data_IF_609255695290
#
_entry.id   IF_609255695290
#
_cell.length_a   1.000
_cell.length_b   1.000
_cell.length_c   1.000
_cell.angle_alpha   90.00
_cell.angle_beta   90.00
_cell.angle_gamma   90.00
#
_symmetry.space_group_name_H-M   'P 1'
#
loop_
_entity.id
_entity.type
_entity.pdbx_description
1 polymer ?
#
# COMPACT_ATOMS: atom_id res chain seq x y z
N UNK A 1 25.28 -37.19 25.89
CA UNK A 1 25.74 -35.64 26.09
C UNK A 1 25.61 -34.87 24.74
N UNK A 2 26.16 -35.70 23.78
CA UNK A 2 26.48 -34.90 22.75
C UNK A 2 25.18 -34.31 21.90
N UNK A 3 24.05 -34.82 22.12
CA UNK A 3 22.46 -34.44 21.85
C UNK A 3 22.27 -33.16 22.25
N UNK A 4 22.28 -33.29 23.83
CA UNK A 4 22.14 -31.91 24.42
C UNK A 4 22.79 -30.77 24.01
N UNK A 5 24.13 -31.14 23.69
CA UNK A 5 25.22 -29.57 23.18
C UNK A 5 24.47 -29.30 22.16
N UNK A 6 23.84 -30.31 21.34
CA UNK A 6 23.55 -29.83 19.75
C UNK A 6 22.26 -29.30 19.95
N UNK A 7 21.51 -29.68 20.41
CA UNK A 7 20.22 -29.19 21.15
C UNK A 7 20.37 -27.56 21.43
N UNK A 8 21.29 -26.89 22.93
CA UNK A 8 21.87 -25.82 23.26
C UNK A 8 22.13 -25.48 22.36
N UNK A 9 23.24 -25.71 21.05
CA UNK A 9 23.36 -24.51 20.18
C UNK A 9 22.65 -24.25 19.23
N UNK A 10 21.36 -24.77 19.27
CA UNK A 10 20.48 -24.57 17.83
C UNK A 10 19.45 -23.90 18.79
N UNK A 11 19.32 -23.74 20.04
CA UNK A 11 18.47 -22.61 20.81
C UNK A 11 19.03 -21.67 21.03
N UNK A 12 20.33 -21.40 20.81
CA UNK A 12 21.01 -20.14 21.26
C UNK A 12 20.98 -19.39 19.60
N UNK A 13 21.36 -20.29 18.66
CA UNK A 13 21.36 -20.09 17.38
C UNK A 13 20.05 -18.75 16.86
N UNK A 14 19.13 -20.18 17.52
CA UNK A 14 17.67 -19.15 17.33
C UNK A 14 17.29 -18.05 18.02
N UNK A 15 17.43 -17.96 19.19
CA UNK A 15 17.77 -16.69 19.88
C UNK A 15 18.70 -15.50 19.44
N UNK A 16 19.85 -16.02 19.56
CA UNK A 16 20.26 -14.81 18.33
C UNK A 16 19.97 -14.21 16.96
N UNK A 17 19.06 -15.05 16.47
CA UNK A 17 18.63 -14.24 15.31
C UNK A 17 17.24 -13.60 15.38
N UNK A 18 17.07 -14.41 16.46
CA UNK A 18 15.47 -13.70 16.86
C UNK A 18 16.07 -12.01 17.18
N UNK A 19 17.33 -11.76 17.88
CA UNK A 19 17.70 -10.55 18.16
C UNK A 19 18.08 -9.68 17.13
N UNK A 20 18.73 -10.75 16.24
CA UNK A 20 19.69 -9.88 15.37
C UNK A 20 18.26 -9.28 14.21
N UNK A 21 17.27 -9.98 13.68
CA UNK A 21 15.88 -9.86 13.70
C UNK A 21 15.31 -8.51 13.72
N UNK A 22 15.23 -8.31 15.57
CA UNK A 22 14.84 -6.85 15.82
C UNK A 22 15.68 -5.79 15.71
N UNK A 23 17.12 -5.92 15.24
CA UNK A 23 18.02 -4.73 15.26
C UNK A 23 17.87 -4.16 13.64
N UNK A 24 16.84 -4.97 12.88
CA UNK A 24 16.66 -4.89 11.44
C UNK A 24 15.15 -4.25 11.28
N UNK A 25 14.58 -3.08 10.62
CA UNK A 25 13.84 -2.72 10.22
C UNK A 25 13.77 -3.19 8.85
N UNK A 26 12.56 -4.11 8.63
CA UNK A 26 12.41 -4.81 6.87
C UNK A 26 11.03 -4.29 6.58
N UNK A 27 10.71 -4.56 5.22
CA UNK A 27 9.63 -3.96 4.61
C UNK A 27 9.09 -5.12 4.74
N UNK A 28 7.16 -5.36 5.29
CA UNK A 28 6.78 -6.19 5.52
C UNK A 28 5.64 -6.25 4.14
N UNK A 29 5.59 -5.47 3.09
CA UNK A 29 5.19 -5.38 2.17
C UNK A 29 6.20 -4.60 0.67
N UNK A 30 6.09 -5.07 -0.16
CA UNK A 30 6.23 -4.48 -1.89
C UNK A 30 6.07 -3.28 -1.61
N UNK A 31 6.53 -2.18 -2.29
CA UNK A 31 6.31 -1.32 -2.41
C UNK A 31 6.90 0.42 -2.80
N UNK A 32 6.72 1.42 -1.97
CA UNK A 32 7.71 2.96 -2.28
C UNK A 32 7.64 2.80 -1.14
N UNK A 33 8.96 3.52 -0.21
CA UNK A 33 9.26 4.27 1.13
C UNK A 33 8.46 5.47 0.77
N UNK A 34 7.51 5.87 1.16
CA UNK A 34 6.63 6.83 1.14
C UNK A 34 7.01 7.93 2.79
N UNK A 35 7.55 7.40 3.78
CA UNK A 35 7.81 8.90 4.52
C UNK A 35 9.54 7.81 5.36
N UNK A 36 10.34 8.18 5.62
CA UNK A 36 10.88 8.29 6.59
C UNK A 36 11.41 8.76 7.74
N UNK A 37 11.16 8.64 8.97
CA UNK A 37 11.29 9.58 9.96
C UNK A 37 12.51 9.32 10.84
N UNK A 38 12.97 8.84 10.61
CA UNK A 38 14.38 8.74 11.15
C UNK A 38 15.43 8.60 10.21
N UNK A 39 16.69 9.22 10.78
CA UNK A 39 17.98 9.57 10.40
C UNK A 39 19.19 8.69 11.19
N UNK A 40 20.27 8.67 10.15
CA UNK A 40 21.68 7.75 10.83
C UNK A 40 21.93 8.57 11.85
N UNK A 41 21.96 8.02 13.11
CA UNK A 41 22.28 8.49 14.43
C UNK A 41 21.67 8.75 15.16
N UNK A 42 20.29 8.82 14.82
CA UNK A 42 18.84 8.32 15.82
C UNK A 42 18.88 7.78 16.83
N UNK A 43 18.38 7.94 18.06
CA UNK A 43 18.34 7.16 19.23
C UNK A 43 16.39 6.56 18.69
N UNK A 44 16.07 5.31 18.76
CA UNK A 44 14.88 5.01 18.75
C UNK A 44 14.69 3.94 19.17
N UNK A 45 13.45 3.95 20.01
CA UNK A 45 12.63 3.54 21.04
C UNK A 45 11.60 2.29 20.27
N UNK A 46 11.72 0.96 20.73
CA UNK A 46 10.34 0.00 20.44
C UNK A 46 9.23 0.42 20.39
N UNK A 47 8.42 0.45 19.10
CA UNK A 47 7.05 1.02 18.74
C UNK A 47 6.65 2.07 18.52
N UNK A 48 7.93 3.33 17.98
CA UNK A 48 7.18 4.67 17.31
C UNK A 48 7.35 3.90 15.78
N UNK A 49 6.88 5.01 14.82
CA UNK A 49 6.87 4.95 13.70
C UNK A 49 8.12 5.03 13.32
N UNK A 50 8.63 4.51 12.16
CA UNK A 50 10.19 5.07 11.48
C UNK A 50 10.23 4.87 10.08
N UNK A 51 9.40 4.19 9.38
CA UNK A 51 9.27 4.51 8.00
C UNK A 51 7.39 3.86 7.88
N UNK A 52 6.91 4.85 6.56
CA UNK A 52 6.17 4.35 6.04
C UNK A 52 5.92 3.60 4.29
N UNK A 53 5.43 2.23 4.11
CA UNK A 53 6.02 1.96 2.55
C UNK A 53 4.39 1.97 2.08
N UNK A 54 4.41 2.47 0.87
CA UNK A 54 2.95 2.24 0.32
C UNK A 54 2.69 1.27 -0.76
N UNK A 55 2.07 0.37 -0.95
CA UNK A 55 2.25 -0.70 -1.99
C UNK A 55 0.88 0.27 -3.35
N UNK A 56 2.10 0.70 -4.13
CA UNK A 56 1.76 1.39 -5.77
C UNK A 56 1.34 0.14 -6.64
N UNK A 57 1.77 -1.62 -6.28
CA UNK A 57 1.67 -2.17 -7.62
C UNK A 57 0.13 -1.82 -8.13
N UNK A 58 -0.87 -1.39 -7.17
CA UNK A 58 -2.08 -1.52 -7.92
C UNK A 58 -2.52 -0.21 -7.13
N UNK A 59 -3.34 0.49 -8.03
CA UNK A 59 -4.30 1.96 -7.55
C UNK A 59 -5.58 1.64 -7.29
N UNK A 60 -6.24 2.52 -6.24
CA UNK A 60 -7.57 2.21 -6.09
C UNK A 60 -8.20 3.51 -6.62
N UNK A 61 -9.55 3.61 -7.14
CA UNK A 61 -10.03 4.41 -8.16
C UNK A 61 -11.83 4.69 -7.41
N UNK A 62 -11.78 5.28 -6.48
CA UNK A 62 -13.20 5.48 -6.05
C UNK A 62 -14.11 6.28 -6.45
N UNK A 63 -15.08 6.14 -7.56
CA UNK A 63 -16.30 6.87 -8.76
C UNK A 63 -17.42 6.82 -8.08
N UNK A 64 -18.31 7.60 -8.33
CA UNK A 64 -19.51 7.89 -7.87
C UNK A 64 -20.64 7.33 -9.49
N UNK A 65 -21.40 6.30 -9.83
CA UNK A 65 -21.76 6.20 -10.70
C UNK A 65 -23.48 6.34 -10.54
N UNK A 66 -24.39 6.48 -11.51
CA UNK A 66 -25.97 6.52 -11.13
C UNK A 66 -26.42 5.24 -10.23
N UNK A 67 -27.34 5.28 -8.90
CA UNK A 67 -27.63 4.28 -7.99
C UNK A 67 -28.29 3.72 -9.28
N UNK A 68 -28.80 3.78 -10.00
CA UNK A 68 -30.23 2.55 -10.65
C UNK A 68 -29.20 2.32 -12.12
N UNK A 69 -27.84 2.40 -12.21
CA UNK A 69 -27.10 1.94 -13.21
C UNK A 69 -26.23 0.78 -12.11
N UNK A 70 -24.93 1.41 -11.15
CA UNK A 70 -24.81 0.64 -10.36
C UNK A 70 -25.13 -0.73 -9.76
N UNK A 71 -26.23 -0.19 -9.23
CA UNK A 71 -27.49 -1.73 -9.05
C UNK A 71 -26.82 -3.14 -9.89
N UNK A 72 -26.90 -2.72 -10.89
CA UNK A 72 -26.36 -3.80 -11.99
C UNK A 72 -24.66 -4.14 -11.72
N UNK A 73 -23.75 -3.42 -11.53
CA UNK A 73 -22.55 -3.66 -11.29
C UNK A 73 -22.15 -4.38 -10.09
N UNK A 74 -21.10 -5.77 -10.69
CA UNK A 74 -20.57 -6.70 -9.60
C UNK A 74 -19.30 -6.62 -9.47
N UNK A 75 -18.41 -7.10 -8.31
CA UNK A 75 -17.62 -7.41 -8.13
C UNK A 75 -17.11 -8.07 -8.87
N UNK A 76 -15.49 -7.75 -9.60
CA UNK A 76 -14.93 -8.51 -10.28
C UNK A 76 -15.18 -8.35 -11.69
N UNK A 77 -16.45 -7.08 -12.25
CA UNK A 77 -16.85 -6.85 -13.24
C UNK A 77 -15.09 -5.86 -13.73
N UNK A 78 -15.35 -5.86 -15.04
CA UNK A 78 -14.21 -4.67 -16.05
C UNK A 78 -15.02 -3.45 -15.69
N UNK A 79 -13.78 -2.73 -15.59
CA UNK A 79 -13.91 -1.26 -16.22
C UNK A 79 -12.98 -0.78 -16.98
N UNK A 80 -13.65 0.27 -18.20
CA UNK A 80 -12.64 1.08 -18.61
C UNK A 80 -12.45 2.57 -18.16
N UNK A 81 -11.34 2.27 -17.50
CA UNK A 81 -10.54 3.83 -17.08
C UNK A 81 -9.64 4.26 -17.88
N UNK A 82 -10.54 5.84 -18.03
CA UNK A 82 -9.42 6.37 -19.05
C UNK A 82 -8.71 7.52 -17.54
N UNK A 83 -7.54 8.28 -18.11
CA UNK A 83 -6.85 8.95 -17.34
C UNK A 83 -7.48 10.44 -18.06
N UNK A 84 -7.06 11.36 -16.91
CA UNK A 84 -7.80 12.92 -17.32
C UNK A 84 -6.33 13.23 -17.73
N UNK A 85 -6.92 14.02 -18.83
CA UNK A 85 -5.88 14.81 -19.62
C UNK A 85 -4.72 13.97 -20.64
N UNK A 86 -5.22 12.75 -20.43
CA UNK A 86 -4.83 11.84 -21.89
C UNK A 86 -6.01 11.06 -22.54
N UNK A 87 -5.60 10.35 -23.53
CA UNK A 87 -6.75 9.74 -24.29
C UNK A 87 -5.92 7.75 -23.67
N UNK A 88 -4.99 8.02 -22.75
CA UNK A 88 -4.92 6.59 -22.06
C UNK A 88 -5.88 5.64 -21.42
N UNK A 89 -6.65 4.61 -22.02
CA UNK A 89 -7.37 3.74 -21.43
C UNK A 89 -6.71 2.83 -20.83
N UNK A 90 -6.89 2.18 -19.27
CA UNK A 90 -6.84 1.03 -18.85
C UNK A 90 -7.85 0.10 -17.82
N UNK A 91 -7.09 -1.04 -18.06
CA UNK A 91 -8.53 -1.81 -17.76
C UNK A 91 -8.18 -2.38 -16.23
N UNK A 92 -9.51 -1.92 -15.48
CA UNK A 92 -9.47 -2.14 -14.29
C UNK A 92 -10.67 -3.16 -13.93
N UNK A 93 -10.96 -3.29 -12.52
CA UNK A 93 -11.68 -4.56 -12.06
C UNK A 93 -12.37 -4.21 -10.70
N UNK A 94 -13.22 -4.15 -11.20
CA UNK A 94 -14.39 -3.58 -9.54
C UNK A 94 -14.12 -4.50 -8.26
N UNK A 95 -13.57 -3.76 -7.24
CA UNK A 95 -13.39 -4.33 -6.00
C UNK A 95 -14.33 -4.20 -5.07
N UNK A 96 -15.25 -3.50 -5.17
CA UNK A 96 -16.47 -2.98 -4.24
C UNK A 96 -17.27 -2.41 -4.89
N UNK A 97 -18.97 -2.04 -4.13
CA UNK A 97 -19.89 -0.87 -5.11
C UNK A 97 -20.17 -0.97 -3.41
N UNK A 98 -20.78 0.09 -3.45
CA UNK A 98 -21.42 0.38 -1.96
C UNK A 98 -23.01 0.38 -1.81
N UNK A 99 -23.19 -0.78 -0.96
CA UNK A 99 -24.66 -0.82 -0.71
C UNK A 99 -25.87 0.06 -1.01
N UNK A 100 -25.25 0.76 -0.07
CA UNK A 100 -26.30 2.18 -0.12
C UNK A 100 -25.89 3.62 -1.09
N UNK A 101 -27.11 4.05 -1.57
CA UNK A 101 -27.18 5.27 -2.01
C UNK A 101 -26.89 6.49 -1.73
N UNK A 102 -26.05 7.56 -2.20
CA UNK A 102 -25.63 8.46 -1.67
C UNK A 102 -25.90 9.81 -2.34
N UNK A 103 -26.48 11.06 -1.91
CA UNK A 103 -27.16 12.67 -3.06
C UNK A 103 -25.62 12.83 -3.15
N UNK A 104 -25.79 13.11 -4.46
CA UNK A 104 -25.05 14.12 -5.21
C UNK A 104 -25.65 15.31 -5.72
N UNK A 105 -24.49 15.96 -6.01
CA UNK A 105 -25.15 17.62 -6.35
C UNK A 105 -26.00 17.54 -7.29
N UNK A 106 -27.09 17.92 -7.52
CA UNK A 106 -27.76 17.96 -8.72
C UNK A 106 -29.26 17.10 -8.18
N UNK A 107 -29.39 16.48 -6.64
CA UNK A 107 -30.37 15.42 -6.45
C UNK A 107 -29.85 14.28 -7.11
N UNK A 108 -29.30 13.99 -7.66
CA UNK A 108 -29.02 12.59 -8.07
C UNK A 108 -28.73 11.32 -7.13
N UNK A 109 -29.11 9.99 -6.84
CA UNK A 109 -28.89 9.28 -6.30
C UNK A 109 -27.20 7.89 -7.10
N UNK A 110 -26.43 7.99 -6.05
CA UNK A 110 -25.15 7.91 -6.65
C UNK A 110 -24.92 6.15 -5.93
N UNK A 111 -23.90 5.88 -6.37
CA UNK A 111 -23.09 4.50 -5.60
C UNK A 111 -21.99 4.95 -5.49
N UNK A 112 -21.11 4.64 -4.88
CA UNK A 112 -19.74 4.64 -4.94
C UNK A 112 -18.75 3.19 -5.38
N UNK A 113 -17.93 2.95 -6.72
CA UNK A 113 -17.42 1.91 -7.16
C UNK A 113 -16.07 2.08 -7.03
N UNK A 114 -15.56 1.16 -6.30
CA UNK A 114 -14.28 1.02 -6.20
C UNK A 114 -13.76 0.32 -7.35
N UNK A 115 -12.74 0.63 -7.95
CA UNK A 115 -12.31 0.11 -9.23
C UNK A 115 -10.76 -0.31 -8.77
N UNK A 116 -9.99 -1.32 -8.89
CA UNK A 116 -8.29 -1.31 -8.85
C UNK A 116 -7.87 -1.59 -10.31
N UNK A 117 -7.07 -0.43 -10.63
CA UNK A 117 -6.31 -0.31 -11.93
C UNK A 117 -4.77 -1.30 -11.55
N UNK A 118 -3.85 -1.82 -11.84
CA UNK A 118 -2.51 -2.14 -12.21
C UNK A 118 -1.59 -1.21 -11.87
N UNK A 119 -1.02 -1.00 -11.68
CA UNK A 119 0.19 0.47 -11.81
C UNK A 119 1.19 -0.29 -12.59
N UNK A 120 1.68 0.03 -13.85
CA UNK A 120 2.73 -0.50 -15.15
C UNK A 120 3.80 0.44 -14.60
N UNK A 121 3.37 1.11 -13.96
CA UNK A 121 4.57 1.99 -13.74
C UNK A 121 3.90 3.67 -13.97
N UNK A 122 4.33 4.77 -13.09
CA UNK A 122 3.65 6.29 -13.53
C UNK A 122 2.38 6.58 -13.13
N UNK A 123 1.81 6.00 -12.47
CA UNK A 123 0.43 5.93 -11.69
C UNK A 123 0.29 6.63 -10.28
N UNK A 124 0.13 8.17 -9.91
CA UNK A 124 0.06 8.70 -8.61
C UNK A 124 -1.22 9.29 -8.39
N UNK A 125 -1.32 9.54 -6.73
CA UNK A 125 -2.07 10.04 -6.23
C UNK A 125 -2.83 11.43 -6.71
N UNK A 126 -1.69 11.74 -7.88
CA UNK A 126 -1.91 13.43 -8.13
C UNK A 126 -2.79 13.44 -9.56
N UNK A 127 -3.18 12.30 -10.47
CA UNK A 127 -3.87 11.83 -11.37
C UNK A 127 -5.29 11.66 -11.35
N UNK A 128 -5.68 11.86 -12.00
CA UNK A 128 -7.13 11.74 -11.94
C UNK A 128 -8.30 11.11 -12.90
N UNK A 129 -8.99 10.19 -13.21
CA UNK A 129 -9.07 9.17 -14.14
C UNK A 129 -10.79 9.44 -14.20
N UNK A 130 -11.25 8.64 -14.94
CA UNK A 130 -12.76 8.67 -15.07
C UNK A 130 -12.93 7.03 -15.33
N UNK A 131 -13.94 6.81 -15.21
CA UNK A 131 -14.50 5.14 -15.79
C UNK A 131 -15.71 4.59 -16.41
N UNK A 132 -15.84 3.86 -17.13
CA UNK A 132 -16.94 3.45 -18.35
C UNK A 132 -17.13 2.02 -17.69
N UNK A 133 -18.18 1.43 -16.95
CA UNK A 133 -18.32 0.38 -16.49
C UNK A 133 -19.59 0.27 -17.76
N UNK A 134 -19.88 -0.94 -18.49
CA UNK A 134 -20.72 -1.68 -19.33
C UNK A 134 -21.24 -0.66 -19.76
N UNK A 135 -20.96 0.20 -20.36
CA UNK A 135 -21.42 1.56 -21.11
C UNK A 135 -21.95 2.63 -20.28
N UNK A 136 -21.88 2.47 -18.98
CA UNK A 136 -22.17 3.80 -17.98
C UNK A 136 -20.69 4.28 -17.72
N UNK A 137 -20.67 5.44 -17.82
CA UNK A 137 -19.67 6.50 -17.39
C UNK A 137 -20.12 7.13 -15.70
N UNK A 138 -19.14 7.28 -14.76
CA UNK A 138 -18.83 7.72 -14.02
C UNK A 138 -19.65 9.25 -13.65
N UNK A 139 -20.08 9.99 -12.84
CA UNK A 139 -20.42 10.92 -12.95
C UNK A 139 -19.10 12.32 -12.64
N UNK A 140 -18.31 12.19 -12.23
CA UNK A 140 -16.91 13.01 -11.96
C UNK A 140 -15.34 12.08 -11.80
N UNK A 141 -14.78 13.11 -12.42
CA UNK A 141 -13.41 11.91 -12.79
C UNK A 141 -12.48 12.10 -10.96
N UNK A 142 -11.74 11.34 -10.61
CA UNK A 142 -11.04 11.26 -8.87
C UNK A 142 -9.74 10.40 -9.14
N UNK A 143 -9.66 11.52 -8.33
CA UNK A 143 -7.85 10.75 -8.30
C UNK A 143 -7.69 9.39 -7.75
N UNK A 144 -6.66 8.92 -8.24
CA UNK A 144 -6.14 7.49 -7.72
C UNK A 144 -5.75 7.59 -6.08
N UNK A 145 -5.88 6.10 -5.06
CA UNK A 145 -5.66 6.51 -4.01
C UNK A 145 -4.47 4.62 -4.33
N UNK A 146 -3.46 4.54 -3.43
CA UNK A 146 -2.78 4.00 -3.14
C UNK A 146 -3.75 2.47 -2.38
N UNK A 147 -3.49 1.00 -2.94
CA UNK A 147 -4.49 0.37 -2.48
C UNK A 147 -4.14 -0.09 -1.06
N UNK A 148 -2.71 -0.27 -0.72
CA UNK A 148 -2.20 -0.27 0.43
C UNK A 148 -1.41 0.62 0.90
N UNK A 149 -0.79 1.09 2.39
CA UNK A 149 -0.34 1.51 2.82
C UNK A 149 0.28 0.88 4.47
N UNK A 150 1.63 0.48 4.73
CA UNK A 150 1.92 0.08 5.93
C UNK A 150 3.19 0.70 6.53
N UNK A 151 2.70 0.86 7.95
CA UNK A 151 3.55 1.35 8.77
C UNK A 151 4.44 0.87 9.32
N UNK A 152 6.17 0.79 9.12
CA UNK A 152 6.76 -0.16 10.16
C UNK A 152 7.48 1.02 11.23
N UNK A 153 7.20 0.09 12.33
CA UNK A 153 7.98 0.48 13.92
C UNK A 153 9.39 -0.30 14.24
N UNK A 154 9.69 0.34 15.20
CA UNK A 154 11.41 -0.93 15.45
C UNK A 154 10.70 -1.41 16.28
N UNK A 155 11.41 -2.52 16.25
CA UNK A 155 10.66 -3.94 17.39
C UNK A 155 11.95 -3.88 18.62
N UNK A 156 12.84 -2.87 18.38
CA UNK A 156 13.80 -2.60 19.82
C UNK A 156 14.28 -1.61 19.96
N UNK A 157 14.47 -0.72 20.89
CA UNK A 157 15.24 0.40 21.08
C UNK A 157 16.61 -0.05 20.36
N UNK A 158 17.14 1.27 20.38
CA UNK A 158 19.06 1.35 19.95
C UNK A 158 19.27 2.52 19.04
N UNK A 159 20.15 2.69 18.59
CA UNK A 159 20.52 3.51 17.39
C UNK A 159 20.66 3.27 15.80
N UNK A 160 20.11 4.91 15.31
CA UNK A 160 20.04 3.88 13.63
C UNK A 160 21.71 3.95 13.60
N UNK A 161 21.99 2.82 12.99
CA UNK A 161 23.73 2.69 12.07
C UNK A 161 23.81 2.94 10.56
N UNK A 162 22.40 2.24 9.96
CA UNK A 162 22.37 2.53 8.85
C UNK A 162 21.26 2.68 8.29
N UNK A 163 21.33 3.56 7.28
CA UNK A 163 19.74 3.62 6.18
C UNK A 163 19.95 2.92 5.19
N UNK A 164 19.70 2.13 4.56
CA UNK A 164 19.50 1.61 3.16
C UNK A 164 18.41 2.06 1.93
N UNK A 165 17.68 2.67 2.61
CA UNK A 165 16.75 3.51 1.72
C UNK A 165 16.59 4.83 2.10
N UNK A 166 16.32 5.55 0.44
CA UNK A 166 15.91 7.14 0.75
C UNK A 166 14.04 7.01 0.68
N UNK A 167 13.45 8.20 0.95
CA UNK A 167 12.26 8.50 0.20
C UNK A 167 11.91 8.02 -1.04
N UNK A 168 10.93 7.95 -1.59
CA UNK A 168 10.58 7.46 -2.79
C UNK A 168 11.15 6.08 -3.31
N UNK A 169 12.13 5.24 -2.53
CA UNK A 169 12.60 3.82 -2.80
C UNK A 169 12.14 2.85 -3.09
N UNK A 170 11.90 2.14 -4.01
CA UNK A 170 11.12 0.78 -4.48
C UNK A 170 11.97 -0.36 -3.44
N UNK A 171 10.73 -1.20 -2.99
CA UNK A 171 12.07 -2.05 -1.63
C UNK A 171 10.74 -3.06 -2.05
N UNK A 172 10.99 -4.18 -1.94
CA UNK A 172 10.73 -5.91 -1.92
C UNK A 172 10.35 -6.13 -0.39
N UNK A 173 9.19 -7.10 -0.33
CA UNK A 173 9.04 -7.79 1.28
C UNK A 173 10.47 -8.96 1.52
N UNK A 174 10.69 -8.30 2.68
CA UNK A 174 12.01 -8.64 3.52
C UNK A 174 12.95 -8.00 3.55
N UNK A 175 13.44 -6.73 2.52
CA UNK A 175 14.16 -5.93 2.31
C UNK A 175 14.68 -4.67 3.68
N UNK A 176 15.97 -5.22 4.20
CA UNK A 176 16.40 -4.37 4.99
C UNK A 176 16.53 -2.74 4.89
N UNK A 177 15.72 -2.03 5.45
CA UNK A 177 15.43 -0.73 5.17
C UNK A 177 16.32 0.16 6.19
N UNK A 178 16.24 -0.25 7.47
CA UNK A 178 17.26 0.67 8.71
C UNK A 178 17.68 -0.58 9.43
N UNK A 179 18.91 -0.32 9.71
CA UNK A 179 19.64 -1.03 11.00
C UNK A 179 20.12 -0.24 11.94
N UNK A 180 19.67 -0.91 13.06
CA UNK A 180 20.43 -0.34 14.76
C UNK A 180 20.89 -1.28 15.39
N UNK A 181 21.81 -0.21 16.21
CA UNK A 181 22.77 -0.67 16.95
C UNK A 181 22.30 -0.81 18.44
N UNK A 182 21.94 -1.97 19.52
CA UNK A 182 21.83 -1.76 20.40
C UNK A 182 22.60 -1.12 21.58
#
# INVERSE_FOLDING_TARGET
KVEQAGITLQQAQRNYDKTVDRQYVRAEVAGVVSSLKVAKGDEVTSGPEVAVIRDNSKMTLALEFPAADAAGFSVGQSADVTMDGTFETLTGTITAVTGTDALSTGNLLTRTVTISVRNAGGLTTAQAATATINGVSCIAAKCFEYQAERTLTAQASGTVSAINVQEGDAVSKGDILIELTG
#
